data_IF_165050330545
#
_entry.id   IF_165050330545
#
_cell.length_a   1.000
_cell.length_b   1.000
_cell.length_c   1.000
_cell.angle_alpha   90.00
_cell.angle_beta   90.00
_cell.angle_gamma   90.00
#
_symmetry.space_group_name_H-M   'P 1'
#
loop_
_entity.id
_entity.type
_entity.pdbx_description
1 polymer ?
#
# COMPACT_ATOMS: atom_id res chain seq x y z
N UNK A 1 -28.19 -19.47 32.94
CA UNK A 1 -28.58 -17.90 33.59
C UNK A 1 -26.74 -17.22 33.44
N UNK A 2 -25.35 -18.53 33.79
CA UNK A 2 -24.35 -17.47 34.25
C UNK A 2 -23.83 -17.38 32.83
N UNK A 3 -24.08 -18.45 32.05
CA UNK A 3 -23.14 -18.43 30.80
C UNK A 3 -23.54 -16.99 29.74
N UNK A 4 -24.45 -16.82 30.07
CA UNK A 4 -25.01 -15.52 29.31
C UNK A 4 -24.25 -14.19 30.07
N UNK A 5 -24.53 -13.95 31.26
CA UNK A 5 -23.29 -12.83 31.91
C UNK A 5 -22.06 -13.43 31.43
N UNK A 6 -21.64 -14.45 31.33
CA UNK A 6 -19.85 -14.79 31.02
C UNK A 6 -19.93 -14.32 29.25
N UNK A 7 -20.78 -14.41 28.84
CA UNK A 7 -20.76 -14.26 26.96
C UNK A 7 -20.64 -12.79 26.98
N UNK A 8 -21.37 -11.88 27.76
CA UNK A 8 -21.64 -10.64 27.50
C UNK A 8 -21.02 -9.73 28.21
N UNK A 9 -19.60 -10.31 29.12
CA UNK A 9 -18.55 -9.68 29.28
C UNK A 9 -17.27 -9.77 28.55
N UNK A 10 -17.43 -10.81 28.12
CA UNK A 10 -16.48 -11.29 26.32
C UNK A 10 -16.62 -10.09 25.34
N UNK A 11 -17.68 -10.37 24.97
CA UNK A 11 -18.56 -9.49 24.36
C UNK A 11 -18.07 -8.13 23.99
N UNK A 12 -18.35 -7.79 25.30
CA UNK A 12 -18.04 -6.06 25.70
C UNK A 12 -16.70 -5.91 25.56
N UNK A 13 -15.36 -6.95 25.99
CA UNK A 13 -14.31 -6.54 26.26
C UNK A 13 -13.37 -6.50 24.40
N UNK A 14 -14.10 -7.33 24.13
CA UNK A 14 -13.80 -7.91 22.45
C UNK A 14 -13.97 -6.76 21.39
N UNK A 15 -15.54 -6.20 21.94
CA UNK A 15 -16.19 -4.65 21.02
C UNK A 15 -15.25 -3.40 21.44
N UNK A 16 -14.99 -3.15 23.04
CA UNK A 16 -14.14 -2.51 23.72
C UNK A 16 -12.97 -2.60 22.84
N UNK A 17 -11.92 -3.73 23.10
CA UNK A 17 -10.68 -3.84 21.91
C UNK A 17 -10.84 -3.37 20.85
N UNK A 18 -11.60 -3.71 19.53
CA UNK A 18 -11.83 -3.04 18.66
C UNK A 18 -12.30 -2.26 18.41
N UNK A 19 -13.05 -1.31 18.82
CA UNK A 19 -13.57 0.20 19.28
C UNK A 19 -12.49 0.98 19.57
N UNK A 20 -11.51 0.50 19.96
CA UNK A 20 -10.06 0.90 20.86
C UNK A 20 -8.90 1.00 19.66
N UNK A 21 -9.02 -0.04 18.65
CA UNK A 21 -8.19 -0.01 17.32
C UNK A 21 -8.88 1.25 16.53
N UNK A 22 -10.15 1.00 16.13
CA UNK A 22 -10.63 1.74 15.08
C UNK A 22 -10.61 3.56 15.61
N UNK A 23 -10.57 3.61 17.16
CA UNK A 23 -10.57 5.23 17.42
C UNK A 23 -8.68 5.28 17.40
N UNK A 24 -7.85 4.52 17.72
CA UNK A 24 -6.83 4.93 17.10
C UNK A 24 -6.46 4.94 15.83
N UNK A 25 -6.90 4.16 14.95
CA UNK A 25 -6.65 4.30 13.45
C UNK A 25 -7.21 5.70 12.77
N UNK A 26 -8.73 6.06 13.69
CA UNK A 26 -9.12 7.70 13.30
C UNK A 26 -8.31 8.68 13.98
N UNK A 27 -7.82 8.64 14.93
CA UNK A 27 -6.77 9.86 15.53
C UNK A 27 -5.62 9.80 14.94
N UNK A 28 -5.13 8.50 14.50
CA UNK A 28 -3.39 9.15 13.42
C UNK A 28 -3.81 9.47 11.78
N UNK A 29 -5.37 9.37 11.11
CA UNK A 29 -5.74 9.47 10.03
C UNK A 29 -6.35 10.82 10.40
N UNK A 30 -7.28 11.23 11.39
CA UNK A 30 -7.52 12.57 11.42
C UNK A 30 -6.60 13.62 11.21
N UNK A 31 -5.26 13.17 11.43
CA UNK A 31 -4.04 14.22 11.50
C UNK A 31 -3.38 14.36 10.46
N UNK A 32 -3.43 13.09 9.32
CA UNK A 32 -3.63 12.92 7.88
C UNK A 32 -4.39 13.14 6.94
N UNK A 33 -5.48 14.18 7.50
CA UNK A 33 -6.15 14.60 6.81
C UNK A 33 -5.68 16.07 6.18
N UNK A 34 -4.83 16.35 6.83
CA UNK A 34 -4.16 17.44 6.01
C UNK A 34 -3.13 17.41 5.59
N UNK A 35 -2.42 16.29 4.97
CA UNK A 35 -1.26 15.90 3.76
C UNK A 35 -2.02 15.53 2.40
N UNK A 36 -2.54 16.64 1.87
CA UNK A 36 -2.69 15.82 0.02
C UNK A 36 -1.79 15.01 -0.21
N UNK A 37 -0.80 15.08 -0.02
CA UNK A 37 0.61 14.41 -0.61
C UNK A 37 0.21 12.84 -0.96
N UNK A 38 -0.26 12.38 0.45
CA UNK A 38 -0.57 10.84 0.87
C UNK A 38 -1.73 10.32 -0.54
N UNK A 39 -2.91 10.89 -0.33
CA UNK A 39 -4.36 10.94 -1.21
C UNK A 39 -3.62 10.58 -2.65
N UNK A 40 -2.69 11.76 -3.21
CA UNK A 40 -1.70 11.72 -4.55
C UNK A 40 -1.21 10.56 -4.55
N UNK A 41 -0.29 9.95 -3.56
CA UNK A 41 0.30 8.47 -3.64
C UNK A 41 -0.51 7.29 -3.44
N UNK A 42 -1.33 7.63 -2.69
CA UNK A 42 -2.18 6.19 -2.85
C UNK A 42 -2.78 6.61 -4.16
N UNK A 43 -3.26 7.34 -4.44
CA UNK A 43 -3.92 7.55 -5.83
C UNK A 43 -3.10 7.46 -7.41
N UNK A 44 -1.71 7.37 -6.99
CA UNK A 44 -0.75 6.83 -8.12
C UNK A 44 -0.70 5.18 -8.13
N UNK A 45 -0.66 5.00 -6.94
CA UNK A 45 0.35 3.44 -6.58
C UNK A 45 -1.56 2.37 -6.66
N UNK A 46 -2.43 3.24 -6.59
CA UNK A 46 -3.74 2.43 -6.47
C UNK A 46 -4.57 2.46 -7.54
N UNK A 47 -4.58 3.93 -8.11
CA UNK A 47 -5.75 4.28 -9.21
C UNK A 47 -4.91 4.33 -10.56
N UNK A 48 -4.58 4.02 -10.76
CA UNK A 48 -3.35 2.86 -12.21
C UNK A 48 -4.77 2.67 -13.09
N UNK A 49 -5.54 1.99 -12.54
CA UNK A 49 -6.54 1.48 -13.60
C UNK A 49 -7.94 1.77 -13.99
N UNK A 50 -8.11 3.17 -13.93
CA UNK A 50 -9.35 4.04 -14.39
C UNK A 50 -8.87 5.43 -14.24
N UNK A 51 -8.51 6.00 -15.34
CA UNK A 51 -8.24 7.15 -16.06
C UNK A 51 -9.37 7.52 -16.75
N UNK A 52 -10.72 8.09 -16.41
CA UNK A 52 -11.24 8.79 -17.34
C UNK A 52 -10.56 10.51 -17.30
N UNK A 53 -10.06 10.00 -18.82
CA UNK A 53 -9.94 11.49 -19.72
C UNK A 53 -11.01 12.42 -19.68
N UNK A 54 -9.95 14.01 -18.65
CA UNK A 54 -10.97 14.85 -18.64
C UNK A 54 -9.89 16.04 -18.39
N UNK A 55 -9.31 16.60 -19.50
CA UNK A 55 -9.57 17.79 -19.89
C UNK A 55 -8.60 18.91 -19.14
N UNK A 56 -7.25 18.83 -19.49
CA UNK A 56 -6.54 20.26 -19.14
C UNK A 56 -5.86 20.70 -20.27
N UNK A 57 -5.76 21.78 -21.34
CA UNK A 57 -5.57 21.85 -22.52
C UNK A 57 -4.61 22.64 -22.63
N UNK A 58 -3.44 22.57 -21.76
CA UNK A 58 -2.43 23.31 -22.45
C UNK A 58 -1.17 22.59 -22.49
N UNK A 59 -0.42 21.93 -22.90
CA UNK A 59 0.78 21.49 -23.29
C UNK A 59 1.23 20.60 -24.34
N UNK A 60 0.66 20.89 -25.10
CA UNK A 60 1.46 20.31 -26.84
C UNK A 60 2.83 20.05 -26.96
N UNK A 61 3.44 18.90 -26.99
CA UNK A 61 4.77 18.17 -26.75
C UNK A 61 5.34 17.43 -26.51
N UNK A 62 5.56 16.12 -26.19
CA UNK A 62 6.00 14.99 -26.08
C UNK A 62 5.42 13.59 -26.71
N UNK A 63 5.79 13.80 -28.45
CA UNK A 63 5.47 12.36 -28.84
C UNK A 63 6.59 11.35 -29.39
N UNK A 64 7.46 11.95 -28.51
CA UNK A 64 9.10 11.52 -28.84
C UNK A 64 9.32 10.53 -27.26
N UNK A 65 9.10 10.19 -26.79
CA UNK A 65 9.16 9.34 -25.29
C UNK A 65 8.94 7.94 -25.07
N UNK A 66 8.43 7.63 -26.56
CA UNK A 66 7.77 5.80 -26.78
C UNK A 66 9.13 5.27 -26.98
N UNK A 67 9.92 5.66 -28.16
CA UNK A 67 11.12 4.94 -28.72
C UNK A 67 12.16 4.84 -26.99
N UNK A 68 12.29 5.83 -26.78
CA UNK A 68 13.34 5.40 -25.43
C UNK A 68 12.75 4.34 -24.35
N UNK A 69 12.17 3.84 -24.44
CA UNK A 69 11.36 2.77 -23.10
C UNK A 69 12.20 1.52 -23.57
N UNK A 70 12.30 1.36 -24.81
CA UNK A 70 13.02 -0.53 -24.82
C UNK A 70 14.16 -0.37 -24.53
N UNK A 71 15.21 0.91 -24.34
CA UNK A 71 16.64 0.82 -24.01
C UNK A 71 17.18 0.59 -22.69
N UNK A 72 15.99 0.40 -21.72
CA UNK A 72 16.74 0.28 -20.44
C UNK A 72 15.99 -1.12 -20.02
N UNK A 73 16.30 -2.26 -20.81
CA UNK A 73 15.87 -3.38 -20.02
C UNK A 73 17.29 -4.51 -20.13
N UNK A 74 18.24 -3.87 -19.97
CA UNK A 74 19.71 -4.43 -19.71
C UNK A 74 19.72 -4.37 -17.73
N UNK A 75 19.05 -4.00 -16.99
CA UNK A 75 19.12 -3.91 -15.21
C UNK A 75 18.63 -5.08 -14.86
N UNK A 76 19.48 -5.92 -13.94
CA UNK A 76 18.81 -6.94 -13.30
C UNK A 76 17.77 -6.37 -12.41
N UNK A 77 16.67 -6.85 -12.48
CA UNK A 77 15.33 -6.91 -12.22
C UNK A 77 15.01 -7.26 -10.75
N UNK A 78 15.16 -6.14 -9.93
CA UNK A 78 15.45 -5.99 -8.48
C UNK A 78 13.72 -5.87 -7.79
N UNK A 79 13.46 -6.47 -7.22
CA UNK A 79 12.01 -6.35 -6.26
C UNK A 79 12.45 -6.38 -4.28
N UNK A 80 11.49 -5.33 -4.19
CA UNK A 80 11.69 -5.01 -2.73
C UNK A 80 11.37 -6.42 -2.31
N UNK A 81 11.86 -6.70 -1.08
CA UNK A 81 11.74 -8.14 -0.25
C UNK A 81 9.58 -7.65 0.66
N UNK A 82 8.50 -8.34 0.49
CA UNK A 82 7.69 -7.96 0.75
C UNK A 82 7.74 -8.05 2.39
N UNK A 83 8.52 -8.49 3.26
CA UNK A 83 8.62 -7.92 4.53
C UNK A 83 9.73 -7.23 5.49
N UNK A 84 10.26 -7.17 4.45
CA UNK A 84 11.53 -6.05 4.83
C UNK A 84 11.74 -5.17 4.33
N UNK A 85 11.62 -5.05 2.84
CA UNK A 85 11.70 -3.76 1.97
C UNK A 85 13.28 -4.14 1.24
N UNK A 86 14.51 -5.13 1.61
CA UNK A 86 15.47 -5.26 1.11
C UNK A 86 14.92 -5.65 -0.30
N UNK A 87 16.09 -5.48 -1.31
CA UNK A 87 16.74 -5.69 -2.61
C UNK A 87 16.54 -6.87 -2.74
N UNK A 88 15.52 -7.62 -3.35
CA UNK A 88 15.84 -9.29 -3.77
C UNK A 88 15.83 -9.56 -5.41
N UNK A 89 16.36 -10.44 -5.68
CA UNK A 89 15.82 -11.06 -7.36
C UNK A 89 15.30 -12.35 -7.49
N UNK A 90 14.73 -12.57 -8.65
CA UNK A 90 14.24 -13.75 -9.05
C UNK A 90 15.08 -15.00 -8.95
N UNK A 91 16.41 -14.79 -8.57
CA UNK A 91 17.41 -16.26 -8.06
C UNK A 91 17.46 -16.61 -6.78
N UNK A 92 16.87 -15.57 -5.70
CA UNK A 92 17.13 -15.92 -4.46
C UNK A 92 15.41 -16.63 -3.91
N UNK A 93 15.53 -18.16 -3.56
CA UNK A 93 14.49 -18.58 -3.18
C UNK A 93 14.01 -17.91 -2.03
N UNK A 94 15.00 -17.25 -1.19
CA UNK A 94 14.54 -16.82 0.28
C UNK A 94 15.43 -15.30 0.35
N UNK A 95 14.36 -14.74 0.99
CA UNK A 95 15.68 -13.25 1.17
C UNK A 95 16.80 -12.92 2.21
N UNK A 96 17.46 -12.90 1.58
CA UNK A 96 18.94 -12.79 2.49
C UNK A 96 18.97 -12.00 4.02
N UNK A 97 17.73 -11.02 3.91
CA UNK A 97 18.23 -10.10 4.91
C UNK A 97 16.99 -10.73 6.07
N UNK A 98 15.80 -11.13 5.58
CA UNK A 98 14.51 -11.42 6.38
C UNK A 98 14.03 -12.85 6.70
N UNK A 99 14.63 -14.09 5.92
CA UNK A 99 14.72 -15.26 5.37
C UNK A 99 13.26 -15.83 5.06
N UNK A 100 12.26 -14.96 4.34
CA UNK A 100 11.05 -14.96 3.81
C UNK A 100 11.36 -15.91 2.62
N UNK A 101 10.47 -16.72 2.80
CA UNK A 101 10.76 -17.70 1.25
C UNK A 101 10.28 -16.87 0.32
N UNK A 102 10.39 -16.63 -0.74
CA UNK A 102 9.97 -15.92 -2.03
C UNK A 102 9.57 -16.61 -3.03
N UNK A 103 8.15 -16.55 -3.62
CA UNK A 103 7.56 -17.86 -4.56
C UNK A 103 7.80 -17.13 -5.97
#
# INVERSE_FOLDING_TARGET
>A
MMNVFATSIVLLLAGGLVAAMVFMIRLSTDDSDKHPEIKQFVTALFGGAASPVQADPAASGQQESAAARDALSEEPFTEPCPACGDPVTHQHVECPSCGLRLI
#
